data_IF_802812805565
#
_entry.id   IF_802812805565
#
_cell.length_a   1.000
_cell.length_b   1.000
_cell.length_c   1.000
_cell.angle_alpha   90.00
_cell.angle_beta   90.00
_cell.angle_gamma   90.00
#
_symmetry.space_group_name_H-M   'P 1'
#
loop_
_entity.id
_entity.type
_entity.pdbx_description
1 polymer ?
#
# COMPACT_ATOMS: atom_id res chain seq x y z
N UNK A 1 8.44 23.57 3.19
CA UNK A 1 9.93 24.75 3.04
C UNK A 1 10.13 23.69 1.68
N UNK A 2 10.91 24.53 0.71
CA UNK A 2 10.87 23.80 -0.49
C UNK A 2 12.23 23.19 -0.86
N UNK A 3 12.52 22.31 -2.23
CA UNK A 3 13.26 21.35 -1.81
C UNK A 3 15.15 21.84 -1.62
N UNK A 4 15.42 23.38 -2.01
CA UNK A 4 16.49 23.63 -2.06
C UNK A 4 16.97 24.00 -0.47
N UNK A 5 16.10 24.20 0.74
CA UNK A 5 16.48 24.60 2.13
C UNK A 5 15.95 23.08 2.67
N UNK A 6 15.29 22.40 1.89
CA UNK A 6 15.23 20.89 2.49
C UNK A 6 16.86 20.28 2.39
N UNK A 7 17.32 20.13 1.05
CA UNK A 7 18.45 19.63 0.87
C UNK A 7 19.88 20.32 1.55
N UNK A 8 19.56 21.09 1.90
CA UNK A 8 20.54 22.45 2.41
C UNK A 8 20.70 21.60 3.94
N UNK A 9 19.48 21.29 4.72
CA UNK A 9 19.01 21.34 5.94
C UNK A 9 19.73 20.08 6.29
N UNK A 10 19.38 19.00 5.61
CA UNK A 10 19.89 17.35 5.61
C UNK A 10 21.29 17.44 5.20
N UNK A 11 21.75 18.35 4.76
CA UNK A 11 23.19 17.84 4.15
C UNK A 11 24.00 18.63 5.62
N UNK A 12 23.38 19.78 6.34
CA UNK A 12 24.12 20.06 7.49
C UNK A 12 24.15 19.10 9.14
N UNK A 13 22.79 18.11 8.58
CA UNK A 13 22.64 17.01 9.49
C UNK A 13 23.49 16.20 9.82
N UNK A 14 24.88 15.81 8.07
CA UNK A 14 25.56 15.38 8.14
C UNK A 14 25.61 13.70 8.31
N UNK A 15 23.79 13.34 7.72
CA UNK A 15 23.68 11.86 8.37
C UNK A 15 24.45 11.20 7.44
N UNK A 16 24.68 9.73 7.60
CA UNK A 16 24.97 8.82 6.51
C UNK A 16 24.44 8.19 5.70
N UNK A 17 23.38 8.10 5.84
CA UNK A 17 21.92 7.05 5.40
C UNK A 17 21.08 8.10 5.44
N UNK A 18 20.10 8.65 3.99
CA UNK A 18 18.91 8.89 3.74
C UNK A 18 17.94 7.76 3.10
N UNK A 19 16.76 7.78 3.82
CA UNK A 19 15.71 6.89 3.55
C UNK A 19 14.65 7.23 3.38
N UNK A 20 14.64 7.38 1.81
CA UNK A 20 13.09 7.28 1.22
C UNK A 20 12.04 6.73 1.41
N UNK A 21 10.96 6.87 2.09
CA UNK A 21 9.59 6.37 2.42
C UNK A 21 8.33 6.89 1.77
N UNK A 22 8.25 7.92 0.46
CA UNK A 22 7.50 8.23 -0.51
C UNK A 22 7.72 7.71 -2.22
N UNK A 23 8.49 7.40 -2.44
CA UNK A 23 8.89 7.01 -3.84
C UNK A 23 7.93 7.94 -4.82
N UNK A 24 7.68 7.31 -6.24
CA UNK A 24 6.78 8.30 -6.85
C UNK A 24 5.11 8.12 -6.00
N UNK A 25 4.73 8.31 -5.45
CA UNK A 25 4.04 8.97 -4.16
C UNK A 25 3.44 10.18 -4.22
N UNK A 26 2.45 11.08 -3.86
CA UNK A 26 2.10 12.18 -3.40
C UNK A 26 3.11 12.71 -2.74
N UNK A 27 3.44 13.85 -2.61
CA UNK A 27 4.02 14.73 -1.73
C UNK A 27 5.67 14.27 -1.52
N UNK A 28 6.18 13.12 -2.42
CA UNK A 28 7.43 12.65 -2.55
C UNK A 28 8.27 13.99 -2.93
N UNK A 29 9.87 13.93 -2.18
CA UNK A 29 11.20 14.29 -2.60
C UNK A 29 11.93 14.40 -3.10
N UNK A 30 11.86 12.96 -4.27
CA UNK A 30 12.65 12.65 -5.20
C UNK A 30 13.67 13.60 -5.83
N UNK A 31 13.15 14.57 -6.14
CA UNK A 31 14.65 15.73 -6.35
C UNK A 31 15.77 15.97 -5.23
N UNK A 32 15.29 15.93 -4.22
CA UNK A 32 15.48 15.98 -2.84
C UNK A 32 17.49 14.90 -3.16
N UNK A 33 16.81 13.33 -3.13
CA UNK A 33 17.58 12.42 -3.28
C UNK A 33 18.40 12.59 -4.47
N UNK A 34 17.43 12.89 -5.46
CA UNK A 34 18.60 13.33 -6.95
C UNK A 34 19.38 14.04 -7.16
N UNK A 35 19.52 15.33 -6.05
CA UNK A 35 20.23 16.08 -5.51
C UNK A 35 21.66 15.55 -4.91
N UNK A 36 21.30 13.97 -4.27
CA UNK A 36 22.42 13.42 -3.25
C UNK A 36 22.42 14.26 -2.19
N UNK A 37 21.24 14.06 -1.61
CA UNK A 37 21.44 14.70 0.15
C UNK A 37 22.17 14.30 0.90
N UNK A 38 22.25 12.42 0.83
CA UNK A 38 23.16 12.06 2.05
C UNK A 38 24.09 10.85 1.15
N UNK A 39 25.47 10.32 1.83
CA UNK A 39 26.30 9.80 1.12
C UNK A 39 25.95 8.26 0.43
N UNK A 40 25.02 7.75 1.51
CA UNK A 40 23.88 6.34 1.07
C UNK A 40 22.84 7.15 1.09
N UNK A 41 21.92 6.62 -0.18
CA UNK A 41 20.53 6.69 0.01
C UNK A 41 19.42 5.14 -0.41
N UNK A 42 18.23 5.21 0.28
CA UNK A 42 17.97 4.12 0.50
C UNK A 42 16.29 4.05 0.16
N UNK A 43 15.86 3.38 -0.61
CA UNK A 43 14.20 3.66 -0.83
C UNK A 43 13.58 2.33 -0.22
N UNK A 44 12.35 2.51 0.28
CA UNK A 44 11.35 1.21 0.56
C UNK A 44 10.08 1.33 0.84
N UNK A 45 8.99 1.11 1.74
CA UNK A 45 7.80 0.86 1.72
C UNK A 45 6.66 1.78 0.77
N UNK A 46 7.33 3.15 0.54
CA UNK A 46 6.51 4.59 0.14
C UNK A 46 6.39 3.76 -1.41
N UNK A 47 7.14 2.86 -2.15
CA UNK A 47 6.85 3.01 -3.60
C UNK A 47 6.83 1.48 -3.58
N UNK A 48 6.28 0.67 -4.35
CA UNK A 48 6.40 -1.02 -4.71
C UNK A 48 7.28 -0.94 -6.14
N UNK A 49 7.84 -0.24 -6.83
CA UNK A 49 8.70 -0.39 -7.96
C UNK A 49 10.06 0.51 -7.76
N UNK A 50 10.80 -0.02 -8.74
CA UNK A 50 12.03 0.95 -8.70
C UNK A 50 11.43 2.17 -8.73
N UNK A 51 12.48 3.27 -8.05
CA UNK A 51 12.76 4.73 -8.88
C UNK A 51 12.94 5.10 -9.90
N UNK A 52 13.79 4.36 -10.51
CA UNK A 52 14.48 4.51 -11.73
C UNK A 52 15.71 5.88 -11.55
N UNK A 53 15.96 6.35 -10.17
CA UNK A 53 16.57 7.10 -9.69
C UNK A 53 18.49 6.59 -9.56
N UNK A 54 19.29 7.27 -10.40
CA UNK A 54 20.89 6.87 -10.13
C UNK A 54 21.28 6.97 -8.47
N UNK A 55 20.73 8.33 -8.16
CA UNK A 55 21.13 8.50 -6.75
C UNK A 55 20.35 7.36 -5.58
N UNK A 56 20.04 6.52 -6.22
CA UNK A 56 19.31 5.70 -4.99
C UNK A 56 20.22 4.59 -5.33
N UNK A 57 20.91 4.13 -4.37
CA UNK A 57 21.94 3.17 -3.83
C UNK A 57 21.37 1.68 -3.61
N UNK A 58 20.36 1.78 -2.61
CA UNK A 58 19.74 0.29 -1.80
C UNK A 58 17.99 0.42 -2.40
N UNK A 59 17.44 -0.94 -2.33
CA UNK A 59 16.07 -0.75 -1.61
C UNK A 59 16.01 -1.67 -0.91
N UNK A 60 15.12 -1.66 -0.18
CA UNK A 60 15.16 -2.67 1.22
C UNK A 60 13.48 -3.15 0.53
N UNK A 61 13.81 -4.51 0.68
CA UNK A 61 12.93 -5.53 0.12
C UNK A 61 13.17 -7.13 0.99
N UNK A 62 12.32 -8.35 0.04
CA UNK A 62 12.40 -9.62 0.43
C UNK A 62 12.72 -10.82 -0.47
N UNK A 63 12.80 -11.36 -0.19
CA UNK A 63 12.68 -12.39 -1.52
C UNK A 63 11.35 -13.11 -2.13
N UNK A 64 10.52 -12.51 -1.12
CA UNK A 64 8.72 -12.51 -1.95
C UNK A 64 8.37 -11.78 -2.73
N UNK A 65 8.92 -10.56 -2.62
CA UNK A 65 8.19 -9.46 -3.01
C UNK A 65 9.74 -9.24 -4.60
N UNK A 66 10.65 -9.76 -4.30
CA UNK A 66 11.88 -9.62 -4.84
C UNK A 66 12.55 -10.82 -5.44
N UNK A 67 11.99 -12.00 -6.13
CA UNK A 67 12.97 -12.98 -5.55
C UNK A 67 14.06 -12.93 -6.88
N UNK A 68 14.91 -14.12 -6.62
CA UNK A 68 16.37 -13.61 -6.88
C UNK A 68 16.10 -13.86 -8.94
N UNK A 69 16.77 -12.72 -9.61
CA UNK A 69 17.03 -12.93 -10.63
C UNK A 69 15.97 -11.58 -10.97
N UNK A 70 14.96 -10.96 -10.39
CA UNK A 70 14.47 -9.57 -10.40
C UNK A 70 15.69 -8.29 -10.48
N UNK A 71 16.85 -8.39 -9.81
CA UNK A 71 17.70 -7.30 -10.00
C UNK A 71 17.74 -6.66 -11.40
N UNK A 72 17.49 -7.31 -12.75
CA UNK A 72 17.02 -6.60 -13.70
C UNK A 72 16.04 -5.99 -14.29
N UNK A 73 15.17 -5.78 -12.99
CA UNK A 73 14.10 -4.59 -13.19
C UNK A 73 14.64 -3.32 -12.48
N UNK A 74 15.76 -3.28 -11.80
CA UNK A 74 15.73 -2.68 -10.54
C UNK A 74 16.91 -1.55 -11.19
N UNK A 75 16.80 -0.21 -10.58
CA UNK A 75 18.38 0.34 -10.77
C UNK A 75 19.35 0.67 -9.77
N UNK A 76 18.17 0.31 -8.49
CA UNK A 76 18.78 0.02 -7.02
C UNK A 76 19.15 -1.16 -6.58
N UNK A 77 20.32 -1.42 -6.05
CA UNK A 77 21.03 -2.47 -5.62
C UNK A 77 20.12 -3.48 -4.32
N UNK A 78 19.09 -4.84 -4.79
CA UNK A 78 18.45 -5.23 -3.49
C UNK A 78 18.68 -5.27 -2.56
N UNK A 79 18.54 -4.56 -1.27
CA UNK A 79 18.88 -5.53 0.08
C UNK A 79 17.90 -6.56 0.65
N UNK A 80 17.93 -7.40 0.54
CA UNK A 80 17.12 -8.60 0.71
C UNK A 80 16.83 -8.85 2.46
N UNK A 81 16.05 -8.61 2.87
CA UNK A 81 16.00 -9.03 4.24
C UNK A 81 14.72 -10.48 4.74
N UNK A 82 14.50 -10.82 5.78
CA UNK A 82 13.84 -12.41 5.55
C UNK A 82 12.41 -11.86 5.52
N UNK A 83 12.01 -10.83 5.93
CA UNK A 83 10.62 -10.31 6.05
C UNK A 83 10.83 -9.26 5.96
N UNK A 84 9.46 -8.18 4.73
CA UNK A 84 10.10 -6.92 4.55
C UNK A 84 9.01 -6.09 5.33
N UNK A 85 8.36 -6.85 6.29
CA UNK A 85 6.98 -6.20 6.21
C UNK A 85 6.70 -6.53 7.98
N UNK A 86 7.00 -5.87 9.09
CA UNK A 86 6.18 -6.00 10.28
C UNK A 86 5.07 -5.53 10.94
N UNK A 87 4.39 -6.73 11.31
CA UNK A 87 2.70 -6.21 11.47
C UNK A 87 2.71 -5.88 13.20
N UNK A 88 2.41 -4.89 13.84
CA UNK A 88 2.38 -5.22 15.26
C UNK A 88 0.72 -4.67 15.45
N UNK A 89 0.00 -5.88 16.28
CA UNK A 89 -1.78 -4.90 15.98
C UNK A 89 -1.60 -3.91 17.07
N UNK A 90 -2.67 -2.98 16.45
CA UNK A 90 -3.21 -1.67 17.02
C UNK A 90 -3.33 -2.20 18.66
N UNK A 91 -2.93 -1.39 20.06
CA UNK A 91 -3.20 -1.79 21.51
C UNK A 91 -5.06 -2.37 21.92
N UNK A 92 -5.74 -1.63 20.68
CA UNK A 92 -7.45 -1.60 20.83
C UNK A 92 -7.82 -2.58 19.98
N UNK A 93 -6.94 -3.57 19.73
CA UNK A 93 -7.42 -4.83 18.57
C UNK A 93 -7.68 -6.17 19.45
N UNK A 94 -9.40 -5.91 19.77
CA UNK A 94 -10.03 -6.86 19.94
C UNK A 94 -9.58 -7.76 19.64
N UNK A 95 -9.43 -9.56 19.92
CA UNK A 95 -8.97 -10.65 19.75
C UNK A 95 -10.60 -11.67 19.27
N UNK A 96 -11.83 -11.34 19.51
CA UNK A 96 -12.92 -12.06 19.51
C UNK A 96 -14.33 -10.72 19.46
N UNK A 97 -14.50 -11.01 18.15
CA UNK A 97 -15.89 -10.46 17.84
C UNK A 97 -17.27 -11.48 17.21
N UNK A 98 -18.15 -11.62 17.55
CA UNK A 98 -18.69 -12.44 16.79
C UNK A 98 -18.86 -12.31 15.32
N UNK A 99 -18.66 -13.35 14.58
CA UNK A 99 -18.98 -13.17 13.22
C UNK A 99 -19.88 -13.15 12.14
N UNK A 100 -19.74 -11.96 11.66
CA UNK A 100 -21.42 -11.33 11.19
C UNK A 100 -22.31 -12.65 10.33
N UNK A 101 -21.74 -13.83 9.87
CA UNK A 101 -22.56 -14.64 9.39
C UNK A 101 -23.08 -15.59 10.39
N UNK A 102 -22.58 -15.77 11.36
CA UNK A 102 -23.24 -16.17 12.38
C UNK A 102 -24.75 -15.53 12.71
N UNK A 103 -25.07 -14.56 12.81
CA UNK A 103 -26.17 -13.65 12.71
C UNK A 103 -26.90 -13.36 11.47
N UNK A 104 -26.06 -13.86 10.46
CA UNK A 104 -26.79 -13.03 9.02
C UNK A 104 -27.44 -14.28 8.42
N UNK A 105 -26.54 -15.54 8.30
CA UNK A 105 -26.87 -16.44 7.43
C UNK A 105 -26.14 -16.36 6.42
N UNK A 106 -25.36 -15.58 6.33
CA UNK A 106 -24.68 -15.62 4.77
C UNK A 106 -23.35 -15.04 5.03
N UNK A 107 -21.94 -14.84 4.03
CA UNK A 107 -21.08 -14.64 4.01
C UNK A 107 -20.82 -12.84 3.55
N UNK A 108 -20.62 -11.70 3.95
CA UNK A 108 -20.07 -10.90 3.08
C UNK A 108 -18.54 -10.71 2.92
N UNK A 109 -18.39 -10.47 1.53
CA UNK A 109 -17.42 -9.78 0.89
C UNK A 109 -17.08 -8.96 0.91
N UNK A 110 -15.87 -8.17 1.02
CA UNK A 110 -15.47 -6.81 1.74
C UNK A 110 -14.38 -6.46 1.53
N UNK A 111 -14.11 -5.34 0.27
CA UNK A 111 -12.97 -4.95 -0.47
C UNK A 111 -12.87 -3.34 -0.22
N UNK A 112 -11.30 -3.22 1.03
CA UNK A 112 -11.37 -1.90 1.69
C UNK A 112 -10.09 -1.17 0.58
N UNK A 113 -9.68 -1.72 -0.96
CA UNK A 113 -8.99 -0.86 -1.54
C UNK A 113 -9.53 0.61 -1.85
N UNK A 114 -8.02 1.44 -2.51
CA UNK A 114 -8.22 2.94 -2.99
C UNK A 114 -8.80 2.86 -4.39
N UNK A 115 -10.36 3.68 -4.95
CA UNK A 115 -10.85 3.65 -5.93
C UNK A 115 -10.19 3.51 -6.95
N UNK A 116 -8.97 4.42 -7.17
CA UNK A 116 -8.21 4.45 -8.60
C UNK A 116 -7.41 2.54 -8.47
N UNK A 117 -7.92 1.66 -7.45
CA UNK A 117 -7.27 0.21 -7.81
C UNK A 117 -8.57 -0.46 -8.66
N UNK A 118 -9.78 -0.13 -8.42
CA UNK A 118 -11.16 -0.94 -8.86
C UNK A 118 -10.98 -0.32 -10.13
N UNK A 119 -10.57 0.27 -10.83
CA UNK A 119 -10.82 0.46 -12.17
C UNK A 119 -10.30 -0.32 -13.50
N UNK A 120 -9.30 -1.45 -12.45
CA UNK A 120 -8.77 -2.10 -13.54
C UNK A 120 -9.44 -3.58 -13.81
N UNK A 121 -10.85 -3.42 -14.04
CA UNK A 121 -11.28 -4.34 -14.07
C UNK A 121 -11.29 -5.70 -13.07
N UNK A 122 -10.49 -5.90 -12.00
CA UNK A 122 -10.53 -6.68 -11.04
C UNK A 122 -12.27 -6.95 -10.08
N UNK A 123 -12.83 -5.49 -9.82
CA UNK A 123 -14.23 -6.12 -9.43
C UNK A 123 -15.21 -7.30 -10.06
N UNK A 124 -14.83 -7.47 -11.41
CA UNK A 124 -15.72 -8.72 -11.90
C UNK A 124 -14.98 -10.14 -11.86
N UNK A 125 -13.83 -9.73 -10.60
CA UNK A 125 -13.78 -11.45 -10.64
C UNK A 125 -14.21 -11.78 -8.96
N UNK A 126 -14.38 -10.74 -8.09
CA UNK A 126 -15.10 -10.96 -7.12
C UNK A 126 -16.34 -11.54 -7.14
N UNK A 127 -17.35 -10.36 -7.97
CA UNK A 127 -18.59 -10.42 -8.50
C UNK A 127 -18.79 -11.70 -8.99
N UNK A 128 -17.85 -13.16 -9.60
CA UNK A 128 -18.54 -14.36 -10.43
C UNK A 128 -18.31 -15.01 -8.67
N UNK A 129 -18.31 -15.08 -7.05
CA UNK A 129 -17.95 -16.09 -6.80
C UNK A 129 -19.97 -15.80 -5.72
N UNK A 130 -20.36 -14.69 -5.91
CA UNK A 130 -21.84 -15.14 -4.91
C UNK A 130 -22.48 -16.15 -6.35
N UNK A 131 -22.64 -17.24 -5.81
CA UNK A 131 -23.66 -18.12 -6.25
C UNK A 131 -24.88 -17.11 -5.87
N UNK A 132 -26.26 -17.22 -7.24
CA UNK A 132 -27.18 -16.59 -7.49
C UNK A 132 -28.29 -17.24 -6.46
N UNK A 133 -27.70 -18.45 -5.40
CA UNK A 133 -28.76 -19.29 -4.31
C UNK A 133 -27.94 -18.80 -3.22
N UNK A 134 -27.19 -17.89 -3.01
CA UNK A 134 -26.16 -17.78 -1.34
C UNK A 134 -26.84 -15.95 -1.36
N UNK A 135 -27.16 -15.67 -0.45
CA UNK A 135 -27.57 -14.31 -0.10
C UNK A 135 -26.39 -13.25 0.49
N UNK A 136 -25.59 -13.62 -0.29
CA UNK A 136 -24.00 -13.37 -0.28
C UNK A 136 -23.65 -11.97 -0.94
N UNK A 137 -23.29 -11.02 -0.73
CA UNK A 137 -23.13 -9.50 -1.12
C UNK A 137 -21.35 -8.96 -0.82
N UNK A 138 -21.18 -8.61 -2.08
CA UNK A 138 -20.06 -7.50 -2.35
C UNK A 138 -19.94 -6.32 -1.69
N UNK A 139 -19.06 -5.69 -0.92
CA UNK A 139 -19.20 -4.06 -0.51
C UNK A 139 -18.02 -4.17 -0.61
N UNK A 140 -17.85 -2.57 -1.58
CA UNK A 140 -16.62 -2.32 -1.71
C UNK A 140 -16.98 -0.64 -1.09
N UNK A 141 -15.48 -0.54 0.01
CA UNK A 141 -15.60 0.93 0.68
C UNK A 141 -14.86 2.06 -0.22
N UNK A 142 -15.70 2.70 -0.75
CA UNK A 142 -14.63 4.06 -1.67
C UNK A 142 -14.66 5.08 -0.23
N UNK A 143 -13.44 6.31 -0.03
CA UNK A 143 -13.44 7.31 0.30
C UNK A 143 -14.10 8.23 -0.10
N UNK A 144 -14.83 8.30 -1.62
CA UNK A 144 -15.68 9.25 -2.29
C UNK A 144 -17.34 8.73 -1.68
N UNK A 145 -17.36 10.41 -1.22
CA UNK A 145 -18.73 10.73 -0.16
C UNK A 145 -19.68 10.12 -1.25
N UNK A 146 -20.51 9.46 -1.13
CA UNK A 146 -21.33 9.31 -1.46
C UNK A 146 -22.76 9.64 -0.35
N UNK A 147 -23.22 10.47 -0.69
CA UNK A 147 -24.67 10.80 -0.22
C UNK A 147 -25.49 9.28 0.02
N UNK A 148 -25.39 8.03 -0.04
CA UNK A 148 -26.09 7.24 0.10
C UNK A 148 -26.76 6.76 1.65
N UNK A 149 -27.89 6.62 1.43
CA UNK A 149 -28.39 6.32 2.77
C UNK A 149 -27.84 4.53 3.36
N UNK A 150 -26.98 4.65 4.42
CA UNK A 150 -26.48 3.26 5.20
C UNK A 150 -27.50 2.13 5.10
N UNK A 151 -28.92 2.50 5.02
CA UNK A 151 -29.70 1.58 5.44
C UNK A 151 -30.23 0.87 3.71
N UNK A 152 -29.21 0.97 2.87
CA UNK A 152 -30.22 0.55 1.40
C UNK A 152 -29.39 -1.05 0.79
N UNK A 153 -28.70 -1.08 1.50
CA UNK A 153 -27.72 -2.21 1.45
C UNK A 153 -28.91 -3.60 1.35
N UNK A 154 -30.04 -3.93 2.18
CA UNK A 154 -30.87 -4.74 2.37
C UNK A 154 -31.32 -5.40 1.20
N UNK A 155 -31.29 -6.72 0.25
CA UNK A 155 -32.30 -6.78 -0.30
C UNK A 155 -33.95 -7.44 0.43
N UNK A 156 -34.91 -6.44 -0.27
CA UNK A 156 -36.16 -6.77 0.76
C UNK A 156 -36.54 -8.46 0.60
N UNK A 157 -36.43 -8.95 1.23
CA UNK A 157 -37.08 -10.13 1.65
C UNK A 157 -38.65 -10.43 1.37
N UNK A 158 -39.03 -10.87 0.41
CA UNK A 158 -40.54 -11.38 0.40
C UNK A 158 -40.64 -12.38 0.79
#
# INVERSE_FOLDING_TARGET
MDNDALLSFIRSLEIDILVDLSGHTEASKLEVFAARAAPVQVTWWGFVHTLGIDEIDYRLTDFETCPPGAEAHYTEALCRMACLTAYAPPVNCEDQYPSPWQGNGYVTMISLNHTGQAESGRPRLLARYPDAESNSGLIVVSSEATEADPKRLHPEVG
#
